data_IF_146342007514
#
_entry.id   IF_146342007514
#
_cell.length_a   1.000
_cell.length_b   1.000
_cell.length_c   1.000
_cell.angle_alpha   90.00
_cell.angle_beta   90.00
_cell.angle_gamma   90.00
#
_symmetry.space_group_name_H-M   'P 1'
#
loop_
_entity.id
_entity.type
_entity.pdbx_description
1 polymer ?
#
# COMPACT_ATOMS: atom_id res chain seq x y z
N UNK A 1 -9.14 9.04 13.15
CA UNK A 1 -8.02 9.64 11.89
C UNK A 1 -8.67 9.84 11.10
N UNK A 2 -8.15 11.14 10.65
CA UNK A 2 -8.14 11.97 9.50
C UNK A 2 -7.85 11.19 8.04
N UNK A 3 -8.21 11.21 7.06
CA UNK A 3 -7.77 10.35 5.59
C UNK A 3 -7.42 11.76 5.17
N UNK A 4 -5.80 12.32 4.60
CA UNK A 4 -5.15 13.08 3.97
C UNK A 4 -5.23 13.18 2.72
N UNK A 5 -4.82 12.26 1.81
CA UNK A 5 -4.55 11.37 0.68
C UNK A 5 -4.61 10.25 0.46
N UNK A 6 -5.44 9.97 -0.98
CA UNK A 6 -5.60 8.86 -1.08
C UNK A 6 -4.74 8.39 -2.71
N UNK A 7 -4.64 7.18 -2.95
CA UNK A 7 -4.60 6.58 -3.99
C UNK A 7 -5.28 5.05 -4.70
N UNK A 8 -5.29 4.42 -5.54
CA UNK A 8 -5.66 3.64 -6.24
C UNK A 8 -4.73 2.93 -7.26
N UNK A 9 -3.65 1.60 -6.94
CA UNK A 9 -3.31 0.88 -7.96
C UNK A 9 -3.49 -0.36 -8.45
N UNK A 10 -2.86 -1.12 -9.02
CA UNK A 10 -3.16 -2.47 -8.82
C UNK A 10 -1.48 -3.39 -9.31
N UNK A 11 -1.35 -4.35 -8.31
CA UNK A 11 -0.03 -4.82 -8.21
C UNK A 11 -0.43 -6.86 -7.79
N UNK A 12 0.75 -7.38 -8.58
CA UNK A 12 0.65 -8.63 -7.98
C UNK A 12 0.99 -8.89 -6.77
N UNK A 13 0.31 -9.15 -5.62
CA UNK A 13 0.06 -9.73 -4.62
C UNK A 13 -0.23 -11.42 -4.31
N UNK A 14 0.92 -12.13 -3.39
CA UNK A 14 0.96 -13.25 -2.93
C UNK A 14 -0.20 -13.31 -1.68
N UNK A 15 -1.09 -14.37 -1.72
CA UNK A 15 -1.85 -14.57 -1.01
C UNK A 15 -1.26 -15.43 -0.09
N UNK A 16 -0.76 -15.40 1.38
CA UNK A 16 -0.57 -16.46 2.42
C UNK A 16 -1.58 -16.82 3.40
N UNK A 17 -1.25 -18.03 4.06
CA UNK A 17 -2.56 -18.15 5.23
C UNK A 17 -2.49 -17.26 6.37
N UNK A 18 -3.12 -16.02 6.37
CA UNK A 18 -3.40 -14.99 7.21
C UNK A 18 -2.70 -13.83 7.16
N UNK A 19 -2.20 -13.91 5.96
CA UNK A 19 -1.48 -12.34 5.12
C UNK A 19 -1.80 -12.54 4.09
N UNK A 20 -0.79 -11.34 3.75
CA UNK A 20 -0.35 -10.97 2.16
C UNK A 20 1.01 -10.49 2.18
N UNK A 21 1.97 -10.42 1.01
CA UNK A 21 3.20 -9.90 0.55
C UNK A 21 2.45 -9.50 -0.72
N UNK A 22 3.43 -8.04 -1.69
CA UNK A 22 3.64 -7.82 -2.41
C UNK A 22 4.55 -8.94 -3.59
N UNK A 23 4.31 -9.51 -4.45
CA UNK A 23 4.62 -10.51 -5.34
C UNK A 23 5.80 -10.01 -5.51
N UNK A 24 7.51 -10.79 -5.66
CA UNK A 24 8.32 -10.49 -7.21
C UNK A 24 7.91 -10.91 -8.19
N UNK A 25 8.69 -9.75 -9.07
CA UNK A 25 8.70 -10.42 -10.82
C UNK A 25 8.55 -11.67 -11.33
N UNK A 26 9.07 -12.69 -11.00
CA UNK A 26 9.24 -14.15 -11.06
C UNK A 26 8.61 -15.13 -10.33
N UNK A 27 7.65 -14.46 -9.26
CA UNK A 27 6.92 -15.25 -8.05
C UNK A 27 5.72 -16.07 -9.35
N UNK A 28 5.97 -16.85 -10.09
CA UNK A 28 5.22 -17.82 -10.54
C UNK A 28 3.90 -18.86 -10.10
N UNK A 29 3.46 -18.48 -8.52
CA UNK A 29 3.22 -19.23 -7.52
C UNK A 29 1.53 -18.99 -7.93
N UNK A 30 0.80 -19.95 -8.02
CA UNK A 30 -0.65 -20.70 -7.97
C UNK A 30 -1.08 -19.14 -7.01
N UNK A 31 -0.71 -18.60 -5.83
CA UNK A 31 -1.23 -17.62 -4.39
C UNK A 31 -1.02 -16.22 -5.51
N UNK A 32 -0.24 -15.98 -6.08
CA UNK A 32 -0.47 -15.30 -6.89
C UNK A 32 -1.69 -14.18 -8.26
N UNK A 33 -2.20 -12.91 -7.27
CA UNK A 33 -3.01 -12.57 -8.07
C UNK A 33 -2.70 -11.02 -8.48
N UNK A 34 -3.20 -10.63 -9.46
CA UNK A 34 -3.76 -9.38 -9.90
C UNK A 34 -4.45 -8.50 -9.30
N UNK A 35 -4.60 -8.13 -8.19
CA UNK A 35 -5.44 -7.07 -7.22
C UNK A 35 -5.18 -5.98 -7.32
N UNK A 36 -6.48 -5.10 -7.14
CA UNK A 36 -6.77 -3.46 -6.87
C UNK A 36 -6.12 -3.27 -5.53
N UNK A 37 -5.31 -3.07 -5.03
CA UNK A 37 -4.66 -2.27 -3.94
C UNK A 37 -5.36 -0.63 -3.88
N UNK A 38 -5.96 -0.46 -2.46
CA UNK A 38 -6.43 0.96 -2.17
C UNK A 38 -5.24 1.40 -1.19
N UNK A 39 -4.96 2.42 -1.50
CA UNK A 39 -3.91 3.66 -0.51
C UNK A 39 -4.26 4.53 0.04
N UNK A 40 -4.07 4.57 1.39
CA UNK A 40 -4.56 5.77 2.07
C UNK A 40 -3.49 6.35 2.90
N UNK A 41 -3.11 7.57 2.85
CA UNK A 41 -2.59 8.26 3.82
C UNK A 41 -2.79 8.87 5.09
N UNK A 42 -3.06 8.41 6.52
CA UNK A 42 -3.49 9.11 7.42
C UNK A 42 -2.86 9.79 8.82
N UNK A 43 -3.51 10.40 9.29
CA UNK A 43 -2.11 10.97 10.42
C UNK A 43 -2.39 12.71 10.37
N UNK A 44 -1.25 13.08 11.02
CA UNK A 44 -0.93 14.26 11.56
C UNK A 44 0.37 15.27 11.60
N UNK A 45 1.02 15.98 11.08
CA UNK A 45 2.39 16.49 11.55
C UNK A 45 2.75 15.98 13.11
N UNK A 46 1.91 16.02 13.75
CA UNK A 46 1.72 16.02 15.86
C UNK A 46 2.18 14.66 16.04
N UNK A 47 1.60 13.70 15.01
CA UNK A 47 1.50 12.35 15.56
C UNK A 47 2.25 11.23 14.16
N UNK A 48 2.56 11.79 13.54
CA UNK A 48 3.21 11.26 12.05
C UNK A 48 1.96 10.63 11.34
N UNK A 49 2.41 10.16 10.18
CA UNK A 49 1.56 9.61 9.10
C UNK A 49 1.52 7.61 8.75
N UNK A 50 0.30 7.54 8.95
CA UNK A 50 0.55 6.01 7.84
C UNK A 50 -0.59 5.44 6.94
N UNK A 51 0.68 4.93 6.20
CA UNK A 51 0.28 4.56 5.14
C UNK A 51 -0.97 3.12 5.32
N UNK A 52 -1.71 3.23 4.91
CA UNK A 52 -2.66 2.21 4.91
C UNK A 52 -2.66 1.22 3.38
N UNK A 53 -2.14 -0.16 3.31
CA UNK A 53 -2.36 -0.57 2.32
C UNK A 53 -3.55 -1.89 2.02
N UNK A 54 -4.77 -1.51 1.08
CA UNK A 54 -6.17 -2.77 1.15
C UNK A 54 -6.31 -3.12 0.02
N UNK A 55 -5.24 -4.74 -0.25
CA UNK A 55 -5.35 -5.15 -1.82
C UNK A 55 -6.88 -5.64 -1.20
N UNK A 56 -7.72 -5.71 -2.43
CA UNK A 56 -9.62 -6.38 -2.88
C UNK A 56 -9.12 -8.05 -2.13
N UNK A 57 -9.98 -7.33 -1.01
CA UNK A 57 -10.21 -8.75 0.21
C UNK A 57 -9.36 -9.29 0.59
N UNK A 58 -8.54 -9.30 1.37
CA UNK A 58 -6.99 -8.67 2.03
C UNK A 58 -7.43 -8.26 3.05
N UNK A 59 -6.30 -8.54 4.09
CA UNK A 59 -6.42 -7.68 5.29
C UNK A 59 -5.56 -6.30 5.12
N UNK A 60 -6.00 -5.31 5.73
CA UNK A 60 -5.38 -4.05 5.72
C UNK A 60 -3.63 -3.73 6.31
N UNK A 61 -2.64 -3.14 5.80
CA UNK A 61 -1.36 -3.68 6.16
C UNK A 61 -1.52 -2.43 6.55
N UNK A 62 -0.27 -1.83 7.75
CA UNK A 62 -0.62 -0.62 8.09
C UNK A 62 1.11 0.14 8.52
N UNK A 63 2.07 0.55 8.05
CA UNK A 63 2.91 1.08 8.07
C UNK A 63 3.29 2.50 8.45
N UNK A 64 3.85 3.33 9.43
CA UNK A 64 4.03 4.27 10.24
C UNK A 64 5.24 5.50 10.03
N UNK A 65 5.20 6.51 9.55
CA UNK A 65 6.00 7.22 8.94
C UNK A 65 6.29 8.14 9.53
N UNK A 66 7.47 9.29 9.58
CA UNK A 66 7.12 10.88 9.85
C UNK A 66 6.78 11.72 9.25
N UNK A 67 7.09 11.34 8.02
CA UNK A 67 6.37 12.22 7.04
C UNK A 67 5.21 11.30 5.58
N UNK A 68 5.05 12.77 4.98
CA UNK A 68 3.34 12.01 3.40
C UNK A 68 5.08 11.38 3.00
N UNK A 69 6.07 12.48 2.60
CA UNK A 69 6.98 12.25 1.43
C UNK A 69 7.55 10.66 1.70
N UNK A 70 7.85 10.24 2.68
CA UNK A 70 8.36 9.35 3.08
C UNK A 70 7.67 7.84 2.99
N UNK A 71 5.79 8.09 3.38
CA UNK A 71 4.96 7.24 3.01
C UNK A 71 4.72 7.05 1.35
N UNK A 72 4.55 7.96 0.60
CA UNK A 72 4.71 8.01 -0.63
C UNK A 72 6.04 6.90 -1.40
N UNK A 73 7.02 7.89 -1.13
CA UNK A 73 8.08 6.73 -1.19
C UNK A 73 8.06 5.48 -1.48
N UNK A 74 7.85 5.05 -0.11
CA UNK A 74 7.51 3.71 0.03
C UNK A 74 6.45 2.65 -0.68
N UNK A 75 5.30 4.12 -0.69
CA UNK A 75 4.29 3.06 -2.00
C UNK A 75 4.59 3.32 -3.22
N UNK A 76 5.57 4.24 -3.36
CA UNK A 76 6.14 4.00 -4.98
C UNK A 76 6.73 2.48 -4.96
N UNK A 77 8.15 2.42 -3.68
CA UNK A 77 8.96 1.31 -3.94
C UNK A 77 8.54 0.10 -4.15
N UNK A 78 7.19 -0.06 -3.78
CA UNK A 78 6.23 -1.70 -2.35
C UNK A 78 5.52 -1.44 -4.05
N UNK A 79 4.55 -0.80 -4.71
CA UNK A 79 3.48 -0.51 -5.55
C UNK A 79 3.52 -0.32 -6.41
N UNK A 80 4.53 0.77 -6.80
CA UNK A 80 4.94 1.62 -8.61
C UNK A 80 4.05 2.61 -8.50
N UNK A 81 3.52 3.09 -7.19
CA UNK A 81 2.86 4.17 -7.34
C UNK A 81 3.77 5.30 -7.71
N UNK A 82 3.00 6.36 -8.46
CA UNK A 82 3.60 7.73 -8.53
C UNK A 82 3.45 8.51 -7.62
N UNK A 83 3.85 9.61 -7.08
CA UNK A 83 3.73 10.93 -6.38
C UNK A 83 2.25 11.94 -6.96
N UNK A 84 2.00 11.66 -8.35
CA UNK A 84 0.92 12.49 -9.24
C UNK A 84 -0.20 11.80 -9.02
N UNK A 85 -0.26 10.35 -8.52
CA UNK A 85 -1.65 9.45 -8.35
C UNK A 85 -2.40 9.68 -7.03
N UNK A 86 -1.87 10.81 -6.45
CA UNK A 86 -2.71 10.86 -5.31
C UNK A 86 -3.25 11.75 -4.99
N UNK A 87 -4.87 11.92 -4.64
CA UNK A 87 -5.54 12.72 -4.40
C UNK A 87 -6.36 12.66 -3.02
#
# INVERSE_FOLDING_TARGET
>A
MSVIIKCATKARIRILKGGWQVAEDDDESKYVKNLAVNLSIVGSKKNGYHLLMEPKGCFVADSHYESISEAKKDARDSLGVNSTDWV
#
